data_IF_032265611596
#
_entry.id   IF_032265611596
#
_cell.length_a   1.000
_cell.length_b   1.000
_cell.length_c   1.000
_cell.angle_alpha   90.00
_cell.angle_beta   90.00
_cell.angle_gamma   90.00
#
_symmetry.space_group_name_H-M   'P 1'
#
loop_
_entity.id
_entity.type
_entity.pdbx_description
1 polymer ?
#
# COMPACT_ATOMS: atom_id res chain seq x y z
N UNK A 1 -3.85 -0.04 15.25
CA UNK A 1 -3.24 -0.44 13.94
C UNK A 1 -4.36 -0.82 12.97
N UNK A 2 -3.94 -0.07 11.80
CA UNK A 2 -4.87 -0.02 10.12
C UNK A 2 -6.48 -0.50 10.42
N UNK A 3 -5.47 -2.05 10.65
CA UNK A 3 -7.01 -3.19 10.75
C UNK A 3 -7.84 -2.99 11.41
N UNK A 4 -7.49 -2.73 12.73
CA UNK A 4 -8.69 -1.96 14.19
C UNK A 4 -8.89 -1.11 13.80
N UNK A 5 -8.60 0.11 13.06
CA UNK A 5 -9.16 1.33 13.15
C UNK A 5 -10.05 1.04 11.81
N UNK A 6 -10.19 0.18 11.64
CA UNK A 6 -10.90 -0.32 9.99
C UNK A 6 -10.50 0.99 9.06
N UNK A 7 -9.09 1.19 8.88
CA UNK A 7 -8.93 2.11 7.84
C UNK A 7 -9.10 1.54 6.57
N UNK A 8 -9.15 2.53 5.30
CA UNK A 8 -9.05 2.16 4.22
C UNK A 8 -8.01 2.40 3.62
N UNK A 9 -7.08 1.22 3.87
CA UNK A 9 -5.76 1.15 3.47
C UNK A 9 -5.38 0.88 2.21
N UNK A 10 -4.30 0.97 1.59
CA UNK A 10 -3.98 0.53 0.56
C UNK A 10 -4.16 -0.94 0.45
N UNK A 11 -3.58 -1.65 1.51
CA UNK A 11 -3.77 -3.15 1.75
C UNK A 11 -5.44 -4.04 1.69
N UNK A 12 -5.99 -3.31 2.19
CA UNK A 12 -7.50 -4.02 2.29
C UNK A 12 -8.08 -3.42 0.65
N UNK A 13 -7.79 -2.25 0.64
CA UNK A 13 -8.73 -1.73 -0.75
C UNK A 13 -8.14 -2.92 -1.91
N UNK A 14 -6.94 -3.40 -2.01
CA UNK A 14 -6.09 -4.10 -2.52
C UNK A 14 -6.18 -5.50 -2.47
N UNK A 15 -6.42 -6.43 -1.25
CA UNK A 15 -7.06 -7.68 -0.98
C UNK A 15 -8.47 -7.67 -1.70
N UNK A 16 -9.53 -6.79 -1.11
CA UNK A 16 -10.92 -6.67 -1.53
C UNK A 16 -10.80 -6.70 -3.49
N UNK A 17 -9.89 -6.15 -3.97
CA UNK A 17 -9.73 -6.53 -5.75
C UNK A 17 -9.33 -7.83 -5.96
N UNK A 18 -8.78 -8.48 -5.25
CA UNK A 18 -8.30 -9.78 -5.88
C UNK A 18 -8.73 -10.97 -4.84
N UNK A 19 -9.32 -11.09 -3.82
CA UNK A 19 -9.70 -12.40 -2.84
C UNK A 19 -10.98 -12.92 -3.38
N UNK A 20 -10.90 -14.22 -3.26
CA UNK A 20 -11.78 -15.04 -3.68
C UNK A 20 -13.43 -14.70 -2.55
N UNK A 21 -14.43 -15.44 -3.21
CA UNK A 21 -15.60 -15.43 -2.05
C UNK A 21 -15.51 -15.53 -0.28
N UNK A 22 -14.60 -16.70 -0.16
CA UNK A 22 -14.18 -16.91 1.01
C UNK A 22 -13.39 -16.38 1.84
N UNK A 23 -11.86 -15.68 1.11
CA UNK A 23 -11.18 -14.83 1.68
C UNK A 23 -11.96 -13.51 2.29
N UNK A 24 -13.03 -13.18 1.31
CA UNK A 24 -13.62 -11.83 1.24
C UNK A 24 -14.30 -11.76 2.60
N UNK A 25 -15.03 -13.26 3.05
CA UNK A 25 -15.26 -13.50 4.38
C UNK A 25 -14.88 -13.51 5.59
N UNK A 26 -13.24 -13.76 5.16
CA UNK A 26 -12.41 -13.88 6.24
C UNK A 26 -11.93 -12.23 6.37
N UNK A 27 -12.34 -11.41 5.77
CA UNK A 27 -11.96 -9.66 5.27
C UNK A 27 -12.96 -9.32 6.75
N UNK A 28 -14.35 -9.08 5.95
CA UNK A 28 -15.40 -9.11 6.55
C UNK A 28 -15.76 -9.48 8.15
N UNK A 29 -15.51 -10.44 8.41
CA UNK A 29 -15.60 -10.89 9.81
C UNK A 29 -14.71 -10.54 10.61
N UNK A 30 -13.39 -9.92 10.46
CA UNK A 30 -12.34 -10.09 10.86
C UNK A 30 -11.39 -8.60 10.92
N UNK A 31 -12.01 -7.73 10.01
CA UNK A 31 -11.61 -6.61 9.87
C UNK A 31 -12.27 -5.45 10.69
N UNK A 32 -11.45 -4.33 11.26
CA UNK A 32 -12.08 -3.44 12.41
C UNK A 32 -12.28 -3.68 13.77
N UNK A 33 -12.09 -5.41 13.98
CA UNK A 33 -11.51 -6.25 15.69
C UNK A 33 -10.79 -5.69 15.97
N UNK A 34 -10.58 -5.31 17.32
CA UNK A 34 -9.66 -5.11 18.59
C UNK A 34 -9.04 -6.47 19.13
N UNK A 35 -9.52 -7.49 18.47
CA UNK A 35 -9.26 -9.01 18.84
C UNK A 35 -8.12 -9.43 18.41
N UNK A 36 -6.54 -9.35 18.86
CA UNK A 36 -5.73 -10.13 18.43
C UNK A 36 -5.53 -11.06 17.52
N UNK A 37 -6.51 -12.32 17.58
CA UNK A 37 -6.39 -13.21 16.45
C UNK A 37 -7.31 -12.82 15.12
N UNK A 38 -8.31 -11.77 15.57
CA UNK A 38 -8.63 -11.51 13.95
C UNK A 38 -8.20 -10.86 13.43
N UNK A 39 -6.96 -9.39 14.00
CA UNK A 39 -5.70 -8.87 13.54
C UNK A 39 -5.02 -9.99 12.71
N UNK A 40 -4.41 -10.87 13.33
CA UNK A 40 -3.78 -11.72 12.33
C UNK A 40 -4.14 -12.73 11.49
N UNK A 41 -5.68 -13.35 11.74
CA UNK A 41 -6.04 -13.65 10.48
C UNK A 41 -5.98 -12.75 9.39
N UNK A 42 -6.19 -11.85 9.52
CA UNK A 42 -6.37 -10.86 8.15
C UNK A 42 -4.68 -10.39 7.98
N UNK A 43 -3.72 -10.27 8.97
CA UNK A 43 -2.44 -10.40 8.35
C UNK A 43 -1.97 -12.32 7.86
N UNK A 44 -2.04 -12.85 8.12
CA UNK A 44 -2.06 -13.97 7.60
C UNK A 44 -2.61 -14.06 5.89
N UNK A 45 -4.21 -13.69 6.00
CA UNK A 45 -4.33 -13.38 4.59
C UNK A 45 -3.88 -12.30 3.44
N UNK A 46 -3.09 -11.63 4.18
CA UNK A 46 -2.51 -10.49 2.95
C UNK A 46 -0.72 -10.86 2.94
N UNK A 47 -0.87 -11.86 3.67
CA UNK A 47 0.93 -12.70 3.56
C UNK A 47 0.89 -13.82 2.51
N UNK A 48 -0.70 -15.03 2.83
CA UNK A 48 -0.83 -15.72 1.60
C UNK A 48 -1.19 -14.93 0.46
N UNK A 49 -1.50 -13.69 0.04
CA UNK A 49 -2.05 -12.78 -1.64
C UNK A 49 -0.61 -12.60 -1.70
N UNK A 50 0.34 -12.48 -0.59
CA UNK A 50 1.87 -11.73 -1.12
C UNK A 50 1.63 -10.08 -1.43
N UNK A 51 0.74 -9.51 -0.81
CA UNK A 51 0.57 -8.06 -0.63
C UNK A 51 1.72 -7.09 -0.87
N UNK A 52 2.43 -7.63 0.13
CA UNK A 52 3.74 -7.08 0.36
C UNK A 52 4.78 -6.81 -0.98
N UNK A 53 4.49 -7.87 -1.52
CA UNK A 53 5.31 -8.14 -2.93
C UNK A 53 4.47 -7.40 -3.43
N UNK A 54 3.36 -6.91 -3.89
CA UNK A 54 2.32 -6.43 -5.04
C UNK A 54 2.71 -4.74 -4.26
N UNK A 55 2.55 -4.45 -3.55
CA UNK A 55 3.20 -3.12 -2.53
C UNK A 55 4.17 -2.91 -3.30
N UNK A 56 5.30 -3.66 -3.11
CA UNK A 56 7.19 -2.95 -3.76
C UNK A 56 6.74 -3.35 -5.01
N UNK A 57 6.11 -3.66 -5.87
CA UNK A 57 6.17 -3.67 -7.20
C UNK A 57 5.45 -2.08 -7.62
N UNK A 58 3.84 -1.88 -6.98
CA UNK A 58 3.61 -0.80 -7.04
C UNK A 58 4.61 0.43 -6.97
N UNK A 59 4.81 0.27 -5.87
CA UNK A 59 5.89 1.35 -5.10
C UNK A 59 7.31 1.52 -6.63
N UNK A 60 7.88 0.45 -7.02
CA UNK A 60 8.46 0.49 -7.81
C UNK A 60 7.97 1.48 -8.92
N UNK A 61 6.86 0.73 -9.59
CA UNK A 61 6.06 1.43 -10.67
C UNK A 61 5.95 2.91 -10.78
N UNK A 62 5.24 3.45 -9.32
CA UNK A 62 5.13 4.71 -8.83
C UNK A 62 6.39 5.75 -8.89
N UNK A 63 7.64 5.35 -9.05
CA UNK A 63 8.20 5.88 -8.61
C UNK A 63 9.08 6.04 -9.57
N UNK A 64 9.07 5.01 -10.57
CA UNK A 64 9.47 5.07 -11.80
C UNK A 64 8.44 6.54 -13.01
N UNK A 65 7.03 6.09 -12.97
CA UNK A 65 6.12 7.25 -13.11
C UNK A 65 6.57 8.30 -12.77
N UNK A 66 6.46 9.05 -11.77
CA UNK A 66 6.76 10.38 -10.99
C UNK A 66 7.89 10.71 -11.46
N UNK A 67 8.82 9.48 -11.32
CA UNK A 67 10.47 10.42 -11.77
C UNK A 67 10.04 11.05 -13.54
N UNK A 68 9.24 10.01 -14.48
CA UNK A 68 9.55 10.15 -15.94
C UNK A 68 8.26 11.65 -15.68
N UNK A 69 7.37 11.45 -14.84
CA UNK A 69 6.43 12.86 -15.06
C UNK A 69 7.32 14.16 -14.40
N UNK A 70 8.16 14.26 -13.74
CA UNK A 70 9.19 15.17 -13.04
C UNK A 70 10.41 15.45 -14.27
N UNK A 71 10.84 14.65 -15.14
CA UNK A 71 11.79 14.60 -16.11
C UNK A 71 10.89 15.43 -17.51
N UNK A 72 9.43 15.55 -17.45
CA UNK A 72 9.29 16.26 -18.28
C UNK A 72 8.69 17.57 -18.06
N UNK A 73 9.22 17.84 -16.87
CA UNK A 73 8.90 19.44 -16.08
C UNK A 73 9.83 20.40 -16.79
N UNK A 74 9.34 21.49 -17.20
CA UNK A 74 10.21 22.70 -18.06
C UNK A 74 10.99 23.40 -17.26
N UNK A 75 10.92 23.47 -16.13
CA UNK A 75 11.63 24.15 -15.18
C UNK A 75 12.52 23.18 -13.73
N UNK A 76 13.78 23.78 -14.13
CA UNK A 76 14.45 22.92 -13.48
C UNK A 76 14.60 23.44 -12.17
N UNK A 77 14.64 24.53 -11.91
CA UNK A 77 14.36 24.55 -9.91
C UNK A 77 13.40 23.77 -9.86
N UNK A 78 12.36 24.04 -10.29
CA UNK A 78 10.70 22.97 -10.22
C UNK A 78 10.71 21.55 -10.09
N UNK A 79 11.72 21.09 -10.94
CA UNK A 79 12.77 19.47 -11.09
C UNK A 79 13.12 18.74 -10.12
N UNK A 80 14.40 19.56 -9.74
CA UNK A 80 15.18 19.54 -8.26
C UNK A 80 14.32 19.33 -7.11
N UNK A 81 12.99 20.38 -6.98
CA UNK A 81 12.36 20.24 -5.72
C UNK A 81 11.73 19.41 -5.43
N UNK A 82 10.70 18.81 -6.81
CA UNK A 82 10.12 17.65 -6.13
C UNK A 82 11.27 16.56 -6.96
N UNK A 83 12.16 16.11 -7.05
CA UNK A 83 12.95 15.05 -6.85
C UNK A 83 13.40 15.29 -5.53
N UNK A 84 13.80 15.96 -4.65
CA UNK A 84 13.93 16.14 -3.66
C UNK A 84 12.75 15.47 -2.57
N UNK A 85 11.66 16.06 -2.66
CA UNK A 85 10.50 15.47 -1.77
C UNK A 85 10.44 14.11 -2.10
N UNK A 86 10.51 14.00 -3.51
CA UNK A 86 10.32 12.03 -3.67
C UNK A 86 11.49 11.58 -3.11
N UNK A 87 12.31 11.49 -3.56
CA UNK A 87 13.47 10.90 -2.36
C UNK A 87 13.54 11.06 -1.36
N UNK A 88 12.38 11.49 -0.28
CA UNK A 88 12.35 11.65 0.98
C UNK A 88 11.07 10.97 1.93
N UNK A 89 10.33 10.16 0.55
CA UNK A 89 9.15 9.88 1.21
C UNK A 89 9.63 8.24 0.05
N UNK A 90 9.99 8.22 -0.56
CA UNK A 90 10.50 6.54 -1.19
C UNK A 90 11.24 5.51 -0.32
N UNK A 91 10.67 4.70 -0.21
CA UNK A 91 11.23 3.67 0.52
C UNK A 91 11.68 4.11 2.13
N UNK A 92 10.93 5.42 2.95
CA UNK A 92 10.65 5.57 3.96
C UNK A 92 10.40 4.40 5.32
N UNK A 93 11.32 4.11 5.89
CA UNK A 93 10.73 2.99 6.93
C UNK A 93 10.42 3.85 8.23
N UNK A 94 9.35 4.11 8.45
CA UNK A 94 9.23 4.76 10.01
C UNK A 94 9.42 3.97 11.34
#
# INVERSE_FOLDING_TARGET
>A
MDIEDTKCSWLVVTALQQVSEEQRQIIESNYGKKDEKCVAAIKQLYTHMKLQDAFAEYEGESHASITAAIAQVDSEPLREALTSFLKKIYKRQK
#
